data_IF_038089253694
#
_entry.id   IF_038089253694
#
_cell.length_a   1.000
_cell.length_b   1.000
_cell.length_c   1.000
_cell.angle_alpha   90.00
_cell.angle_beta   90.00
_cell.angle_gamma   90.00
#
_symmetry.space_group_name_H-M   'P 1'
#
loop_
_entity.id
_entity.type
_entity.pdbx_description
1 polymer ?
#
# COMPACT_ATOMS: atom_id res chain seq x y z
N UNK A 1 5.29 1.10 -22.49
CA UNK A 1 5.58 0.45 -21.68
C UNK A 1 4.60 0.16 -20.12
N UNK A 2 4.25 -1.34 -20.34
CA UNK A 2 3.45 -1.70 -19.24
C UNK A 2 4.00 -2.09 -18.42
N UNK A 3 4.21 -1.61 -17.13
CA UNK A 3 4.97 -1.44 -15.92
C UNK A 3 4.61 -2.74 -15.00
N UNK A 4 3.67 -3.43 -15.99
CA UNK A 4 3.34 -4.97 -14.78
C UNK A 4 2.69 -4.49 -13.80
N UNK A 5 1.48 -3.93 -13.85
CA UNK A 5 0.81 -3.53 -13.02
C UNK A 5 -0.84 -2.92 -13.48
N UNK A 6 -1.78 -2.82 -12.88
CA UNK A 6 -2.73 -2.78 -13.38
C UNK A 6 -3.02 -0.88 -12.28
N UNK A 7 -3.63 0.31 -12.97
CA UNK A 7 -3.26 2.04 -12.60
C UNK A 7 -4.53 2.35 -13.69
N UNK A 8 -5.25 3.08 -12.35
CA UNK A 8 -6.21 4.09 -12.96
C UNK A 8 -6.19 5.33 -11.87
N UNK A 9 -6.17 6.17 -12.83
CA UNK A 9 -6.71 7.85 -11.63
C UNK A 9 -7.90 7.94 -11.48
N UNK A 10 -7.98 8.39 -10.07
CA UNK A 10 -9.27 9.19 -9.48
C UNK A 10 -9.16 10.03 -8.55
N UNK A 11 -10.68 10.86 -8.21
CA UNK A 11 -10.46 11.85 -7.68
C UNK A 11 -10.14 12.04 -6.14
N UNK A 12 -9.36 11.73 -5.48
CA UNK A 12 -9.12 11.24 -3.80
C UNK A 12 -8.00 11.76 -3.61
N UNK A 13 -7.71 11.62 -1.74
CA UNK A 13 -7.09 12.27 -1.26
C UNK A 13 -5.87 10.81 -0.92
N UNK A 14 -6.41 9.72 -1.01
CA UNK A 14 -5.51 8.47 -0.41
C UNK A 14 -4.68 7.66 -1.60
N UNK A 15 -3.61 7.71 -1.50
CA UNK A 15 -3.17 6.72 -2.59
C UNK A 15 -3.31 4.87 -2.65
N UNK A 16 -3.23 4.48 -3.15
CA UNK A 16 -3.63 3.24 -3.08
C UNK A 16 -2.96 2.13 -3.60
N UNK A 17 -2.12 0.88 -2.88
CA UNK A 17 -1.13 -0.01 -3.33
C UNK A 17 -1.65 -1.50 -2.99
N UNK A 18 -2.34 -2.21 -3.95
CA UNK A 18 -2.38 -3.39 -3.60
C UNK A 18 -2.58 -4.45 -5.02
N UNK A 19 -2.16 -5.91 -4.35
CA UNK A 19 -2.24 -6.96 -5.18
C UNK A 19 -4.09 -7.83 -5.03
N UNK A 20 -3.65 -8.04 -6.50
CA UNK A 20 -5.17 -8.44 -6.55
C UNK A 20 -6.25 -7.76 -7.05
N UNK A 21 -7.31 -7.56 -8.33
CA UNK A 21 -8.11 -6.84 -8.41
C UNK A 21 -9.62 -6.81 -7.71
N UNK A 22 -9.82 -7.81 -7.34
CA UNK A 22 -10.73 -8.15 -6.24
C UNK A 22 -10.34 -7.36 -4.85
N UNK A 23 -9.31 -7.59 -4.06
CA UNK A 23 -9.39 -7.24 -3.29
C UNK A 23 -8.86 -5.53 -3.19
N UNK A 24 -8.00 -5.41 -4.32
CA UNK A 24 -8.21 -3.66 -4.74
C UNK A 24 -9.69 -3.08 -4.86
N UNK A 25 -10.87 -4.05 -5.28
CA UNK A 25 -11.93 -3.25 -5.13
C UNK A 25 -12.59 -3.32 -4.10
N UNK A 26 -12.23 -4.37 -3.23
CA UNK A 26 -13.09 -4.47 -1.89
C UNK A 26 -12.49 -3.49 -0.97
N UNK A 27 -11.22 -2.96 -0.94
CA UNK A 27 -10.95 -2.02 -0.16
C UNK A 27 -11.32 -0.53 -0.61
N UNK A 28 -11.27 -0.16 -2.02
CA UNK A 28 -12.38 0.97 -2.51
C UNK A 28 -13.21 0.81 -1.69
N UNK A 29 -14.24 -0.09 -1.54
CA UNK A 29 -15.70 0.06 -1.70
C UNK A 29 -15.18 0.21 0.25
N UNK A 30 -14.54 -0.48 1.06
CA UNK A 30 -14.56 -0.02 2.47
C UNK A 30 -14.23 1.96 2.95
N UNK A 31 -13.18 2.23 1.81
CA UNK A 31 -12.89 3.51 2.04
C UNK A 31 -14.09 4.12 1.54
N UNK A 32 -14.77 4.51 0.72
CA UNK A 32 -15.71 4.97 0.31
C UNK A 32 -16.79 4.79 1.12
N UNK A 33 -17.19 3.83 1.66
CA UNK A 33 -18.27 3.43 2.77
C UNK A 33 -17.92 4.13 3.87
N UNK A 34 -16.94 4.59 4.34
CA UNK A 34 -16.42 4.75 5.37
C UNK A 34 -16.11 6.95 4.96
N UNK A 35 -16.65 7.05 3.95
CA UNK A 35 -16.32 8.87 3.83
C UNK A 35 -14.95 9.03 3.22
N UNK A 36 -13.93 8.00 2.70
CA UNK A 36 -12.67 8.08 2.82
C UNK A 36 -13.02 8.12 0.45
N UNK A 37 -11.77 8.94 0.11
CA UNK A 37 -11.64 9.37 -0.90
C UNK A 37 -9.99 8.51 -1.92
N UNK A 38 -10.48 7.36 -2.57
CA UNK A 38 -9.35 6.78 -3.04
C UNK A 38 -8.75 8.01 -3.99
N UNK A 39 -7.32 8.24 -4.58
CA UNK A 39 -6.94 8.88 -5.61
C UNK A 39 -7.01 8.29 -6.57
N UNK A 40 -6.95 6.54 -6.50
CA UNK A 40 -6.04 5.56 -7.52
C UNK A 40 -6.94 3.88 -6.94
N UNK A 41 -7.21 3.56 -8.02
CA UNK A 41 -6.77 1.91 -8.07
C UNK A 41 -5.34 1.81 -8.81
N UNK A 42 -4.85 0.69 -8.44
CA UNK A 42 -3.78 0.57 -8.19
C UNK A 42 -3.05 -1.39 -7.84
N UNK A 43 -3.13 -2.15 -8.53
CA UNK A 43 -3.02 -3.44 -8.50
C UNK A 43 -1.48 -3.90 -8.98
N UNK A 44 -0.78 -4.48 -8.15
CA UNK A 44 0.70 -5.02 -8.37
C UNK A 44 0.67 -6.64 -9.24
N UNK A 45 -0.38 -7.32 -9.07
CA UNK A 45 -0.24 -8.51 -9.27
C UNK A 45 -0.18 -9.26 -8.24
N UNK A 46 -0.37 -10.67 -8.59
CA UNK A 46 -0.11 -11.84 -7.53
C UNK A 46 1.76 -11.91 -7.57
N UNK A 47 2.29 -11.41 -8.09
CA UNK A 47 3.97 -11.37 -8.24
C UNK A 47 4.20 -9.92 -7.42
N UNK A 48 4.30 -9.59 -6.60
CA UNK A 48 4.54 -8.16 -6.06
C UNK A 48 6.26 -7.93 -6.20
N UNK A 49 6.89 -8.37 -6.91
CA UNK A 49 8.01 -8.08 -7.21
C UNK A 49 8.50 -6.83 -6.54
N UNK A 50 9.49 -6.84 -5.98
CA UNK A 50 10.49 -5.44 -5.70
C UNK A 50 10.57 -4.61 -6.03
N UNK A 51 11.02 -4.62 -7.84
CA UNK A 51 11.34 -3.91 -8.95
C UNK A 51 9.49 -3.15 -9.00
N UNK A 52 8.30 -4.14 -9.53
CA UNK A 52 7.33 -3.39 -9.06
C UNK A 52 6.47 -2.55 -8.28
N UNK A 53 6.92 -3.24 -6.87
CA UNK A 53 6.38 -2.47 -6.03
C UNK A 53 7.08 -0.84 -5.32
N UNK A 54 8.31 -0.82 -6.04
CA UNK A 54 8.92 0.44 -5.92
C UNK A 54 8.54 1.37 -7.25
N UNK A 55 8.12 0.41 -8.52
CA UNK A 55 7.73 1.50 -9.62
C UNK A 55 6.31 2.22 -9.48
N UNK A 56 5.52 1.45 -8.71
CA UNK A 56 4.14 1.97 -8.25
C UNK A 56 4.04 3.05 -6.75
N UNK A 57 5.54 2.50 -6.11
CA UNK A 57 5.48 3.47 -5.22
C UNK A 57 5.74 5.08 -5.78
N UNK A 58 6.67 4.78 -6.41
CA UNK A 58 7.18 5.65 -7.55
C UNK A 58 6.51 6.87 -8.32
N UNK A 59 5.19 5.68 -8.73
CA UNK A 59 4.18 6.81 -9.31
C UNK A 59 2.77 7.05 -8.66
N UNK A 60 2.96 6.83 -7.40
CA UNK A 60 2.13 7.24 -6.19
C UNK A 60 2.84 8.38 -5.55
N UNK A 61 3.99 8.53 -5.51
CA UNK A 61 4.48 10.04 -4.78
C UNK A 61 4.23 11.04 -5.38
N UNK A 62 4.82 10.71 -6.58
CA UNK A 62 3.97 11.85 -8.07
C UNK A 62 2.73 12.57 -8.22
N UNK A 63 1.64 11.75 -7.67
CA UNK A 63 0.43 11.97 -7.67
C UNK A 63 0.03 12.85 -6.03
N UNK A 64 0.85 12.74 -5.25
CA UNK A 64 1.33 13.39 -3.92
C UNK A 64 -0.20 13.66 -3.17
N UNK A 65 -0.59 12.49 -2.75
CA UNK A 65 -1.56 12.13 -1.88
C UNK A 65 -1.47 12.18 -0.53
N UNK A 66 -2.57 12.97 0.29
CA UNK A 66 -1.95 12.98 1.53
C UNK A 66 -1.94 11.54 2.47
N UNK A 67 -2.14 10.54 2.19
CA UNK A 67 -1.25 9.15 2.81
C UNK A 67 -1.43 8.14 1.44
N UNK A 68 -0.72 7.45 1.81
CA UNK A 68 -0.59 5.70 0.92
C UNK A 68 -1.26 5.10 1.63
N UNK A 69 -2.19 4.07 1.71
CA UNK A 69 -2.16 2.76 1.91
C UNK A 69 -2.00 1.67 1.02
N UNK A 70 -1.09 0.95 1.53
CA UNK A 70 -0.25 -0.56 0.82
C UNK A 70 -1.45 -1.35 1.53
N UNK A 71 -2.14 -2.29 0.76
CA UNK A 71 -2.84 -3.33 1.37
C UNK A 71 -2.40 -4.78 0.50
N UNK A 72 -1.53 -5.54 1.34
CA UNK A 72 -0.79 -6.85 0.30
C UNK A 72 -1.37 -7.93 1.04
N UNK A 73 -1.79 -9.11 0.69
CA UNK A 73 -1.89 -10.44 0.63
C UNK A 73 -0.29 -11.07 -0.16
N UNK A 74 -0.06 -11.43 1.06
CA UNK A 74 1.09 -12.39 0.75
C UNK A 74 1.12 -13.86 0.88
N UNK A 75 0.77 -14.65 -0.66
CA UNK A 75 0.67 -16.00 -0.98
C UNK A 75 2.33 -16.37 -1.60
N UNK A 76 2.63 -16.17 -2.74
CA UNK A 76 3.44 -16.88 -3.13
C UNK A 76 4.70 -16.02 -2.57
N UNK A 77 4.54 -14.81 -2.85
CA UNK A 77 5.74 -13.75 -2.27
C UNK A 77 5.55 -13.80 -1.05
N UNK A 78 6.12 -13.89 -0.03
CA UNK A 78 6.24 -13.75 1.37
C UNK A 78 6.13 -11.92 1.86
N UNK A 79 5.45 -11.79 2.83
CA UNK A 79 5.46 -10.62 3.68
C UNK A 79 6.39 -9.80 3.88
N UNK A 80 7.90 -10.55 4.53
CA UNK A 80 8.80 -9.98 4.67
C UNK A 80 9.44 -9.77 3.52
N UNK A 81 9.93 -10.20 2.80
CA UNK A 81 10.42 -9.94 1.05
C UNK A 81 9.77 -8.45 0.74
N UNK A 82 8.25 -8.48 0.66
CA UNK A 82 7.51 -7.16 0.51
C UNK A 82 7.95 -5.92 1.52
N UNK A 83 7.91 -6.20 2.20
CA UNK A 83 8.02 -5.29 3.43
C UNK A 83 9.66 -4.93 3.18
N UNK A 84 10.95 -5.95 3.17
CA UNK A 84 12.28 -5.16 2.78
C UNK A 84 12.26 -4.57 1.33
N UNK A 85 10.99 -4.70 0.61
CA UNK A 85 11.55 -3.81 -0.78
C UNK A 85 10.85 -2.37 -0.14
N UNK A 86 9.54 -2.10 0.21
CA UNK A 86 9.44 -1.34 0.78
C UNK A 86 9.85 -0.18 1.34
N UNK A 87 10.85 -1.07 2.59
CA UNK A 87 11.93 0.21 3.55
C UNK A 87 12.89 0.33 2.52
N UNK A 88 13.26 -0.43 1.57
CA UNK A 88 14.60 0.01 0.53
C UNK A 88 13.49 0.79 -0.87
N UNK A 89 12.87 1.13 -1.05
CA UNK A 89 11.73 1.78 -2.05
C UNK A 89 11.76 3.60 -0.78
N UNK A 90 11.55 3.18 -0.06
CA UNK A 90 11.23 4.43 0.68
C UNK A 90 12.93 4.87 1.26
N UNK A 91 13.83 4.24 1.03
CA UNK A 91 15.06 5.38 1.29
C UNK A 91 15.64 6.27 0.06
N UNK A 92 14.54 5.80 -1.35
CA UNK A 92 15.24 6.79 -2.07
C UNK A 92 13.86 7.63 -2.37
N UNK A 93 13.14 8.15 -1.45
CA UNK A 93 12.25 8.99 -1.49
C UNK A 93 12.13 10.09 -0.21
N UNK A 94 12.63 11.23 -0.78
CA UNK A 94 13.26 12.43 -0.01
C UNK A 94 11.97 13.03 0.83
N UNK A 95 10.65 13.16 -0.06
CA UNK A 95 9.20 13.78 0.11
C UNK A 95 8.06 12.32 -0.11
N UNK A 96 8.48 11.16 1.05
CA UNK A 96 7.55 9.97 0.61
C UNK A 96 6.12 10.72 1.27
N UNK A 97 5.25 10.33 0.98
CA UNK A 97 3.57 10.81 1.92
C UNK A 97 3.58 9.76 2.81
N UNK A 98 2.73 10.01 4.07
CA UNK A 98 2.87 9.16 5.18
C UNK A 98 2.30 7.88 4.60
N UNK A 99 2.75 6.31 5.15
CA UNK A 99 2.11 5.62 4.26
C UNK A 99 1.66 4.53 6.11
N UNK A 100 0.90 4.16 5.32
CA UNK A 100 0.04 2.95 6.51
C UNK A 100 -0.48 1.92 5.64
N UNK A 101 0.38 0.84 6.20
CA UNK A 101 1.00 -0.99 5.22
C UNK A 101 -0.16 -1.49 5.87
N UNK A 102 -0.52 -2.87 5.12
CA UNK A 102 -1.33 -4.08 5.79
C UNK A 102 -1.36 -5.01 4.82
N UNK A 103 -0.08 -5.89 5.69
CA UNK A 103 0.03 -7.26 5.24
C UNK A 103 -0.53 -8.13 6.16
N UNK A 104 -0.63 -9.18 4.87
CA UNK A 104 -0.99 -10.65 5.58
C UNK A 104 -0.72 -11.91 4.54
N UNK A 105 -0.82 -12.98 5.17
CA UNK A 105 -0.27 -14.28 4.75
C UNK A 105 0.79 -14.41 5.15
N UNK A 106 1.97 -15.51 4.13
CA UNK A 106 3.19 -15.95 4.32
C UNK A 106 4.14 -14.87 4.99
N UNK A 107 4.21 -15.80 6.21
CA UNK A 107 5.59 -14.45 7.30
C UNK A 107 4.63 -13.07 7.09
N UNK A 108 3.51 -12.70 7.74
CA UNK A 108 2.96 -11.59 7.81
C UNK A 108 3.82 -10.66 9.06
N UNK A 109 3.81 -11.51 10.47
CA UNK A 109 4.35 -10.70 11.40
C UNK A 109 5.58 -10.78 11.46
N UNK A 110 6.86 -11.32 10.50
CA UNK A 110 7.89 -10.86 10.42
C UNK A 110 8.07 -9.51 9.38
N UNK A 111 7.40 -9.59 8.24
CA UNK A 111 6.98 -8.55 7.51
C UNK A 111 6.63 -6.91 8.22
N UNK A 112 5.50 -7.41 8.89
CA UNK A 112 4.33 -5.95 10.12
C UNK A 112 5.93 -5.70 11.05
N UNK A 113 6.82 -6.45 11.35
CA UNK A 113 7.73 -6.77 12.65
C UNK A 113 8.66 -5.61 11.84
N UNK A 114 9.56 -5.56 10.71
CA UNK A 114 10.61 -5.48 10.15
C UNK A 114 9.71 -3.87 9.77
N UNK A 115 8.86 -3.84 9.05
CA UNK A 115 8.28 -2.53 8.97
C UNK A 115 8.43 -1.09 10.02
N UNK A 116 7.24 -1.94 10.81
CA UNK A 116 7.17 -1.01 12.77
C UNK A 116 8.78 -0.64 13.22
N UNK A 117 10.11 -1.52 12.92
CA UNK A 117 11.22 -1.24 12.77
C UNK A 117 11.99 -0.14 12.40
N UNK A 118 11.22 -0.04 11.28
CA UNK A 118 12.24 0.89 10.21
C UNK A 118 11.04 1.84 10.72
N UNK A 119 9.86 2.35 11.80
CA UNK A 119 8.94 3.66 11.63
C UNK A 119 7.95 3.43 10.66
N UNK A 120 7.91 2.64 9.97
CA UNK A 120 6.81 2.53 9.57
C UNK A 120 5.22 1.60 9.60
N UNK A 121 4.20 2.23 9.62
CA UNK A 121 2.96 1.66 10.46
C UNK A 121 2.54 0.74 9.81
N UNK A 122 2.15 -0.97 10.54
CA UNK A 122 1.74 -1.93 10.08
C UNK A 122 1.43 -2.53 10.85
N UNK A 123 0.19 -3.29 10.24
CA UNK A 123 -1.07 -3.78 10.81
C UNK A 123 -1.32 -4.85 9.78
N UNK A 124 -2.05 -6.30 10.76
CA UNK A 124 -2.56 -7.47 10.23
C UNK A 124 -4.02 -7.07 9.52
N UNK A 125 -4.63 -6.55 9.92
CA UNK A 125 -6.19 -6.55 10.01
C UNK A 125 -6.53 -5.30 8.92
N UNK A 126 -7.31 -5.54 7.70
CA UNK A 126 -7.90 -4.41 7.19
C UNK A 126 -8.39 -3.31 8.06
N UNK A 127 -8.95 -3.20 8.76
CA UNK A 127 -9.56 -2.07 9.55
C UNK A 127 -9.19 -1.40 10.52
N UNK A 128 -7.85 -1.76 10.68
CA UNK A 128 -6.66 -1.27 12.01
C UNK A 128 -5.83 -0.04 10.73
N UNK A 129 -5.73 -1.04 9.46
CA UNK A 129 -4.85 0.15 8.48
C UNK A 129 -5.82 1.14 7.88
N UNK A 130 -7.00 0.87 7.85
CA UNK A 130 -8.23 1.73 7.17
C UNK A 130 -8.50 2.54 8.55
N UNK A 131 -8.58 2.56 9.84
CA UNK A 131 -8.96 3.68 10.43
C UNK A 131 -7.51 4.17 10.75
N UNK A 132 -6.37 3.48 11.02
CA UNK A 132 -5.33 4.82 10.67
C UNK A 132 -5.07 5.78 9.53
N UNK A 133 -4.93 5.03 8.46
CA UNK A 133 -5.41 5.78 7.43
C UNK A 133 -5.99 6.84 7.48
N UNK A 134 -7.47 6.74 8.10
CA UNK A 134 -8.59 7.96 8.07
C UNK A 134 -7.52 9.07 9.56
N UNK A 135 -7.60 8.58 10.27
CA UNK A 135 -6.25 9.44 11.05
C UNK A 135 -5.15 10.01 10.47
N UNK A 136 -4.75 10.06 9.87
CA UNK A 136 -3.90 10.42 9.24
C UNK A 136 -3.77 11.07 7.96
N UNK A 137 -5.27 11.03 7.39
CA UNK A 137 -6.02 12.01 6.42
C UNK A 137 -6.91 13.21 7.01
N UNK A 138 -7.18 12.65 8.29
CA UNK A 138 -8.94 13.63 9.07
C UNK A 138 -7.80 14.55 9.61
N UNK A 139 -6.05 14.77 9.87
CA UNK A 139 -5.50 15.33 11.08
C UNK A 139 -5.04 16.88 10.37
#
# INVERSE_FOLDING_TARGET
KEAGFSFVELDGDIGILANGAGLTMALLDVLSELGLKPANFLDVGGGASKERVYSALELLCKMHPKAVLVNIYGGITRCDVVAEAIIQALENFEDAPPMVIRLTGTNDKEGISLLNNAGITAFQNVMDAVQKVKEVVGG
#
